data_IF_872385155080
#
_entry.id   IF_872385155080
#
_cell.length_a   1.000
_cell.length_b   1.000
_cell.length_c   1.000
_cell.angle_alpha   90.00
_cell.angle_beta   90.00
_cell.angle_gamma   90.00
#
_symmetry.space_group_name_H-M   'P 1'
#
loop_
_entity.id
_entity.type
_entity.pdbx_description
1 polymer ?
#
# COMPACT_ATOMS: atom_id res chain seq x y z
N UNK A 1 6.27 -21.00 25.17
CA UNK A 1 6.84 -21.72 23.93
C UNK A 1 6.28 -20.82 22.80
N UNK A 2 7.46 -20.79 22.34
CA UNK A 2 7.81 -19.93 20.80
C UNK A 2 8.97 -19.68 20.37
N UNK A 3 9.25 -20.90 19.65
CA UNK A 3 10.46 -21.16 18.98
C UNK A 3 10.46 -19.54 17.41
N UNK A 4 11.72 -18.77 17.20
CA UNK A 4 11.84 -18.10 16.33
C UNK A 4 11.95 -18.79 15.30
N UNK A 5 11.33 -17.81 14.16
CA UNK A 5 11.20 -18.14 12.54
C UNK A 5 12.20 -18.67 11.79
N UNK A 6 13.21 -19.94 11.49
CA UNK A 6 13.76 -19.89 10.35
C UNK A 6 13.24 -21.30 9.82
N UNK A 7 12.88 -21.08 8.69
CA UNK A 7 12.01 -22.38 8.16
C UNK A 7 12.96 -22.21 6.43
N UNK A 8 14.36 -23.37 6.46
CA UNK A 8 14.95 -23.42 5.34
C UNK A 8 14.99 -25.19 5.45
N UNK A 9 14.28 -25.31 4.22
CA UNK A 9 14.09 -26.42 3.79
C UNK A 9 15.27 -27.35 3.75
N UNK A 10 15.48 -28.61 3.94
CA UNK A 10 17.35 -28.87 4.00
C UNK A 10 17.36 -30.20 2.76
N UNK A 11 17.90 -30.66 2.00
CA UNK A 11 18.85 -31.35 1.23
C UNK A 11 18.58 -31.31 -0.11
N UNK A 12 19.49 -31.11 -1.05
CA UNK A 12 20.80 -31.72 -2.05
C UNK A 12 21.70 -31.29 -2.03
N UNK A 13 22.96 -32.43 -1.82
CA UNK A 13 24.16 -32.47 -1.54
C UNK A 13 24.60 -32.63 -3.15
N UNK A 14 25.69 -32.01 -3.24
CA UNK A 14 26.22 -31.76 -5.04
C UNK A 14 27.08 -33.07 -4.60
N UNK A 15 27.16 -33.67 -6.21
CA UNK A 15 28.20 -34.43 -6.81
C UNK A 15 29.44 -33.77 -7.36
N UNK A 16 30.80 -33.89 -6.67
CA UNK A 16 32.02 -33.60 -7.78
C UNK A 16 32.57 -33.97 -8.65
N UNK A 17 32.82 -33.15 -9.44
CA UNK A 17 33.90 -33.74 -10.46
C UNK A 17 34.79 -32.10 -11.01
N UNK A 18 35.85 -31.90 -11.89
CA UNK A 18 36.83 -31.81 -11.54
C UNK A 18 37.65 -30.36 -12.32
N UNK A 19 38.77 -30.04 -11.35
CA UNK A 19 39.57 -28.37 -12.14
C UNK A 19 40.16 -28.79 -13.50
N UNK A 20 39.93 -27.69 -13.89
CA UNK A 20 41.24 -26.85 -14.87
C UNK A 20 41.49 -25.69 -14.60
N UNK A 21 42.46 -25.40 -14.85
CA UNK A 21 43.39 -24.43 -14.60
C UNK A 21 43.40 -23.11 -15.61
N UNK A 22 43.08 -21.66 -15.06
CA UNK A 22 44.06 -20.74 -14.91
C UNK A 22 44.38 -19.36 -14.70
N UNK A 23 45.55 -19.38 -13.90
CA UNK A 23 46.32 -18.11 -13.68
C UNK A 23 45.97 -17.02 -14.28
N UNK A 24 45.87 -16.30 -12.34
CA UNK A 24 46.49 -15.07 -12.91
C UNK A 24 47.12 -14.85 -10.88
N UNK A 25 48.31 -14.38 -11.04
CA UNK A 25 49.65 -13.90 -9.40
C UNK A 25 48.25 -12.88 -8.74
N UNK A 26 48.22 -13.40 -7.71
CA UNK A 26 47.57 -12.10 -6.21
C UNK A 26 48.88 -11.13 -5.97
N UNK A 27 48.50 -9.79 -5.89
CA UNK A 27 49.08 -8.59 -5.43
C UNK A 27 49.33 -8.51 -4.17
N UNK A 28 50.03 -8.54 -3.03
CA UNK A 28 50.15 -8.66 -1.70
C UNK A 28 49.88 -7.55 -0.80
N UNK A 29 48.35 -7.22 -0.72
CA UNK A 29 47.83 -6.43 0.74
C UNK A 29 46.58 -7.11 0.77
N UNK A 30 46.05 -8.54 1.47
CA UNK A 30 45.07 -8.73 1.94
C UNK A 30 45.32 -9.45 2.93
N UNK A 31 44.31 -8.91 4.90
CA UNK A 31 44.90 -10.31 5.84
C UNK A 31 44.28 -11.26 5.17
N UNK A 32 44.85 -12.51 6.08
CA UNK A 32 44.57 -13.66 5.55
C UNK A 32 43.09 -14.09 6.22
N UNK A 33 42.11 -14.97 4.82
CA UNK A 33 41.69 -15.37 4.21
C UNK A 33 40.61 -16.17 5.32
N UNK A 34 39.90 -15.33 6.18
CA UNK A 34 39.06 -16.48 7.33
C UNK A 34 38.12 -17.72 6.62
N UNK A 35 38.07 -18.96 6.79
CA UNK A 35 37.82 -20.05 6.05
C UNK A 35 35.83 -19.62 6.51
N UNK A 36 35.20 -19.09 5.41
CA UNK A 36 33.94 -20.11 4.82
C UNK A 36 32.52 -19.47 5.82
N UNK A 37 32.52 -19.13 6.55
CA UNK A 37 31.59 -18.16 6.90
C UNK A 37 31.06 -16.95 5.79
N UNK A 38 30.19 -17.62 5.00
CA UNK A 38 29.51 -16.85 3.62
C UNK A 38 28.61 -16.03 4.89
N UNK A 39 28.83 -14.55 4.72
CA UNK A 39 27.45 -13.97 5.14
C UNK A 39 26.39 -14.03 4.54
N UNK A 40 25.29 -14.66 5.48
CA UNK A 40 23.85 -14.40 4.77
C UNK A 40 23.69 -13.37 4.03
N UNK A 41 23.04 -13.77 2.92
CA UNK A 41 23.01 -11.89 1.77
C UNK A 41 21.57 -11.41 2.89
N UNK A 42 21.83 -10.69 2.63
CA UNK A 42 20.91 -9.24 3.74
C UNK A 42 20.64 -8.10 3.21
N UNK A 43 19.02 -8.20 2.75
CA UNK A 43 18.93 -6.37 1.88
C UNK A 43 17.42 -6.46 2.95
N UNK A 44 17.44 -5.51 3.39
CA UNK A 44 16.46 -4.59 4.18
C UNK A 44 16.04 -3.43 4.08
N UNK A 45 14.86 -2.64 4.21
CA UNK A 45 14.41 -1.64 3.97
C UNK A 45 13.39 -1.31 5.02
N UNK A 46 13.15 0.05 5.36
CA UNK A 46 12.81 0.70 6.59
C UNK A 46 11.46 1.84 5.80
N UNK A 47 10.51 2.71 6.03
CA UNK A 47 9.53 3.14 5.95
C UNK A 47 8.79 3.56 7.61
N UNK A 48 8.55 4.89 7.61
CA UNK A 48 7.98 5.12 8.97
C UNK A 48 7.08 6.72 8.58
N UNK A 49 5.76 6.22 9.27
CA UNK A 49 4.93 7.52 9.05
C UNK A 49 3.65 7.50 10.63
N UNK A 50 3.67 8.87 10.64
CA UNK A 50 2.68 9.67 12.02
C UNK A 50 2.56 8.37 13.13
N UNK A 51 3.81 7.71 13.68
CA UNK A 51 3.92 6.96 14.50
C UNK A 51 4.36 5.45 14.22
N UNK A 52 3.86 5.21 13.06
CA UNK A 52 4.32 3.55 12.49
C UNK A 52 5.51 3.40 12.02
N UNK A 53 6.00 2.23 11.64
CA UNK A 53 6.87 1.92 11.79
C UNK A 53 7.04 0.32 10.71
N UNK A 54 7.25 0.84 9.34
CA UNK A 54 7.40 -0.83 8.39
C UNK A 54 8.85 -0.98 8.39
N UNK A 55 8.81 -2.46 8.01
CA UNK A 55 10.30 -3.16 7.88
C UNK A 55 9.82 -4.09 7.11
N UNK A 56 10.46 -4.40 5.94
CA UNK A 56 10.58 -5.18 5.30
C UNK A 56 12.58 -5.89 5.27
N UNK A 57 12.36 -7.53 4.88
CA UNK A 57 13.92 -7.97 4.52
C UNK A 57 13.82 -9.27 4.23
N UNK A 58 14.93 -9.88 3.23
CA UNK A 58 15.72 -10.77 2.01
C UNK A 58 16.49 -10.71 3.56
N UNK A 59 16.90 -12.29 3.83
CA UNK A 59 17.78 -13.15 4.43
C UNK A 59 17.88 -14.74 3.86
N UNK A 60 19.21 -15.11 3.52
CA UNK A 60 19.81 -15.92 3.24
C UNK A 60 19.30 -16.39 1.36
N UNK A 61 18.89 -15.80 1.08
CA UNK A 61 18.26 -16.21 -0.72
C UNK A 61 20.48 -16.54 -0.97
N UNK A 62 20.00 -17.43 -2.25
CA UNK A 62 21.07 -18.17 -3.17
C UNK A 62 21.44 -16.67 -3.83
N UNK A 63 20.63 -15.99 -4.08
CA UNK A 63 21.09 -14.34 -5.21
C UNK A 63 20.22 -13.19 -4.48
N UNK A 64 21.07 -11.89 -5.02
CA UNK A 64 20.11 -11.10 -4.43
C UNK A 64 18.85 -10.72 -4.61
N UNK A 65 18.41 -10.39 -3.39
CA UNK A 65 16.76 -9.61 -3.81
C UNK A 65 16.79 -8.42 -2.90
N UNK A 66 15.91 -7.29 -3.65
CA UNK A 66 16.02 -5.88 -3.40
C UNK A 66 14.71 -6.10 -2.41
N UNK A 67 14.60 -5.27 -1.78
CA UNK A 67 13.59 -5.35 -1.27
C UNK A 67 13.23 -3.46 -1.09
N UNK A 68 11.77 -2.90 -0.72
CA UNK A 68 11.95 -1.74 -0.35
C UNK A 68 10.11 -1.45 0.17
N UNK A 69 9.96 -0.73 1.14
CA UNK A 69 8.78 -0.93 1.79
C UNK A 69 8.18 0.82 2.16
N UNK A 70 7.01 1.00 2.01
CA UNK A 70 6.56 1.96 2.48
C UNK A 70 5.37 1.98 3.18
N UNK A 71 4.82 3.39 4.01
CA UNK A 71 3.68 3.43 4.60
C UNK A 71 3.73 4.47 5.15
N UNK A 72 1.95 4.63 4.51
CA UNK A 72 1.44 6.38 4.62
C UNK A 72 0.19 6.78 5.38
N UNK A 73 0.18 7.77 6.32
CA UNK A 73 -1.33 8.04 6.63
C UNK A 73 -1.80 8.98 5.99
N UNK A 74 -3.10 9.03 5.79
CA UNK A 74 -3.74 9.97 4.98
C UNK A 74 -4.27 11.24 5.70
N UNK A 75 -4.37 10.88 6.84
CA UNK A 75 -4.76 11.94 7.47
C UNK A 75 -3.71 12.76 8.04
N UNK A 76 -2.36 12.54 8.05
CA UNK A 76 -1.26 13.23 8.93
C UNK A 76 -1.62 14.66 8.39
N UNK A 77 -1.72 14.85 7.23
CA UNK A 77 -1.25 15.77 6.10
C UNK A 77 -3.12 16.19 5.59
N UNK A 78 -4.03 15.91 6.03
CA UNK A 78 -5.00 15.92 5.71
C UNK A 78 -5.43 17.85 5.85
N UNK A 79 -4.94 18.39 7.23
CA UNK A 79 -5.26 19.17 7.28
C UNK A 79 -4.37 20.56 6.19
N UNK A 80 -3.76 20.51 5.62
CA UNK A 80 -2.94 20.81 4.90
C UNK A 80 -2.93 20.60 3.34
N UNK A 81 -3.36 19.54 3.18
CA UNK A 81 -4.22 19.20 1.79
C UNK A 81 -5.88 19.50 1.55
N UNK A 82 -6.30 19.17 2.26
CA UNK A 82 -7.74 19.98 2.46
C UNK A 82 -7.78 21.58 2.60
N UNK A 83 -6.67 22.43 2.85
CA UNK A 83 -6.58 24.31 2.64
C UNK A 83 -6.43 24.18 1.09
N UNK A 84 -5.58 23.23 0.97
CA UNK A 84 -4.92 23.64 -0.59
C UNK A 84 -6.33 23.15 -1.60
N UNK A 85 -6.35 22.07 -1.40
CA UNK A 85 -7.59 21.59 -2.54
C UNK A 85 -9.08 22.44 -2.54
N UNK A 86 -9.30 22.79 -1.19
CA UNK A 86 -10.22 24.23 -0.91
C UNK A 86 -9.96 25.16 -1.62
N UNK A 87 -8.97 25.54 -1.70
CA UNK A 87 -8.05 26.83 -2.69
C UNK A 87 -7.90 26.54 -3.58
N UNK A 88 -7.59 25.50 -4.87
CA UNK A 88 -7.00 25.46 -6.00
C UNK A 88 -7.51 24.23 -6.81
N UNK A 89 -8.21 23.17 -5.78
CA UNK A 89 -9.00 22.37 -6.60
C UNK A 89 -8.00 21.49 -6.37
N UNK A 90 -8.69 20.00 -6.86
CA UNK A 90 -8.19 18.79 -6.60
C UNK A 90 -6.86 18.45 -7.76
N UNK A 91 -7.43 18.31 -8.64
CA UNK A 91 -6.08 18.39 -9.92
C UNK A 91 -5.48 19.76 -9.80
N UNK A 92 -5.31 20.78 -9.42
CA UNK A 92 -3.93 21.60 -9.03
C UNK A 92 -3.19 20.72 -7.87
N UNK A 93 -3.99 20.36 -6.82
CA UNK A 93 -3.22 19.57 -5.71
C UNK A 93 -2.72 17.94 -6.22
N UNK A 94 -2.74 17.74 -7.10
CA UNK A 94 -2.52 16.45 -7.57
C UNK A 94 -1.33 17.07 -8.64
N UNK A 95 -1.12 18.40 -9.48
CA UNK A 95 0.01 18.58 -10.08
C UNK A 95 1.37 19.12 -9.56
N UNK A 96 0.94 19.41 -8.00
CA UNK A 96 2.15 19.43 -7.52
C UNK A 96 2.83 18.40 -7.07
N UNK A 97 2.63 16.96 -7.56
CA UNK A 97 3.50 15.95 -7.75
C UNK A 97 3.52 15.28 -9.07
N UNK A 98 3.54 16.02 -10.50
CA UNK A 98 3.42 15.56 -11.40
C UNK A 98 4.75 15.55 -11.95
N UNK A 99 5.94 15.39 -11.02
CA UNK A 99 7.02 15.20 -11.80
C UNK A 99 7.98 13.96 -11.02
N UNK A 100 7.13 13.36 -10.30
CA UNK A 100 7.26 11.87 -9.36
C UNK A 100 6.29 10.84 -10.19
N UNK A 101 5.56 11.18 -11.24
CA UNK A 101 4.62 10.32 -11.74
C UNK A 101 4.37 10.27 -12.91
N UNK A 102 4.16 9.29 -14.13
CA UNK A 102 3.71 9.39 -15.42
C UNK A 102 2.30 10.20 -15.88
N UNK A 103 2.44 10.54 -16.58
CA UNK A 103 0.96 10.93 -17.01
C UNK A 103 -0.08 9.84 -17.17
N UNK A 104 0.08 9.17 -17.52
CA UNK A 104 -1.66 7.73 -17.27
C UNK A 104 -1.79 7.73 -15.54
N UNK A 105 -0.56 7.95 -14.99
CA UNK A 105 -1.29 7.78 -13.22
C UNK A 105 -1.41 8.70 -12.67
N UNK A 106 -0.99 10.19 -13.03
CA UNK A 106 -1.90 11.05 -12.57
C UNK A 106 -2.91 11.05 -13.41
N UNK A 107 -3.67 10.76 -14.83
CA UNK A 107 -5.07 10.76 -15.25
C UNK A 107 -5.79 10.32 -14.23
N UNK A 108 -5.44 8.75 -14.34
CA UNK A 108 -5.82 8.10 -13.29
C UNK A 108 -6.32 8.32 -11.91
N UNK A 109 -5.28 9.38 -10.99
CA UNK A 109 -5.47 9.76 -10.02
C UNK A 109 -6.64 11.21 -10.05
N UNK A 110 -6.64 12.09 -10.94
CA UNK A 110 -7.23 12.72 -11.29
C UNK A 110 -8.63 12.45 -11.45
N UNK A 111 -9.12 11.26 -12.63
CA UNK A 111 -10.25 10.92 -13.48
C UNK A 111 -10.73 8.99 -12.51
N UNK A 112 -9.38 8.78 -12.47
CA UNK A 112 -9.94 7.05 -12.02
C UNK A 112 -11.15 6.75 -11.21
N UNK A 113 -11.79 5.44 -11.78
CA UNK A 113 -12.69 5.29 -10.78
C UNK A 113 -12.10 5.13 -9.20
N UNK A 114 -13.17 5.33 -8.47
CA UNK A 114 -13.06 5.48 -7.01
C UNK A 114 -13.97 3.97 -6.78
N UNK A 115 -13.22 3.20 -5.69
CA UNK A 115 -13.73 2.45 -4.69
C UNK A 115 -15.07 3.10 -3.97
N UNK A 116 -16.41 2.80 -4.75
CA UNK A 116 -17.59 3.22 -4.02
C UNK A 116 -18.25 2.52 -3.07
N UNK A 117 -17.82 0.90 -2.75
CA UNK A 117 -18.82 0.34 -2.35
C UNK A 117 -19.17 0.91 -0.66
N UNK A 118 -18.08 1.41 0.24
CA UNK A 118 -18.69 2.41 1.34
C UNK A 118 -18.97 3.41 0.87
N UNK A 119 -18.93 4.34 0.25
CA UNK A 119 -19.74 4.99 -0.21
C UNK A 119 -21.40 4.93 -0.02
N UNK A 120 -21.93 4.06 -1.16
CA UNK A 120 -23.08 3.22 -1.41
C UNK A 120 -23.20 2.97 -0.52
N UNK A 121 -22.96 2.18 0.50
CA UNK A 121 -23.49 1.57 2.03
C UNK A 121 -23.76 2.75 2.62
N UNK A 122 -22.82 4.07 3.21
CA UNK A 122 -23.27 4.60 4.02
C UNK A 122 -24.20 5.52 3.43
N UNK A 123 -24.59 6.14 1.97
CA UNK A 123 -25.43 6.63 1.54
C UNK A 123 -27.04 6.20 1.36
N UNK A 124 -26.89 4.73 0.84
CA UNK A 124 -28.17 3.83 0.94
C UNK A 124 -28.24 2.47 1.61
N UNK A 125 -27.97 2.56 2.60
CA UNK A 125 -27.54 1.62 3.47
C UNK A 125 -28.80 0.18 3.70
N UNK A 126 -27.85 -1.03 3.54
CA UNK A 126 -29.25 -1.93 3.44
C UNK A 126 -29.74 -2.38 1.78
N UNK A 127 -29.24 -1.46 0.76
CA UNK A 127 -30.32 -2.03 -0.39
C UNK A 127 -28.76 -2.64 -1.06
N UNK A 128 -29.75 -3.98 -1.29
CA UNK A 128 -29.03 -4.45 -2.49
C UNK A 128 -28.46 -4.42 -4.13
N UNK A 129 -27.65 -4.35 -4.63
CA UNK A 129 -27.11 -4.15 -6.33
C UNK A 129 -27.31 -2.59 -6.73
N UNK A 130 -27.01 -1.89 -5.68
CA UNK A 130 -26.97 -0.57 -5.69
C UNK A 130 -25.92 0.16 -6.97
N UNK A 131 -26.74 0.87 -7.45
CA UNK A 131 -25.18 1.57 -9.38
C UNK A 131 -25.66 2.81 -8.86
N UNK A 132 -24.99 3.44 -9.68
CA UNK A 132 -24.99 4.98 -9.81
C UNK A 132 -25.64 4.76 -11.62
N UNK A 133 -26.26 5.56 -11.47
CA UNK A 133 -26.91 5.67 -12.86
C UNK A 133 -26.03 7.27 -14.17
N UNK A 134 -26.95 7.27 -15.02
CA UNK A 134 -26.63 8.32 -15.79
C UNK A 134 -25.04 9.68 -15.84
N UNK A 135 -25.52 10.40 -15.59
CA UNK A 135 -23.69 10.72 -15.20
C UNK A 135 -22.83 11.22 -14.09
N UNK A 136 -23.40 10.43 -12.62
CA UNK A 136 -23.19 10.54 -11.34
C UNK A 136 -21.63 10.19 -11.54
N UNK A 137 -21.19 8.67 -12.29
CA UNK A 137 -19.85 8.44 -12.52
C UNK A 137 -18.82 9.28 -12.80
N UNK A 138 -19.28 10.38 -13.74
CA UNK A 138 -18.56 11.55 -14.49
C UNK A 138 -18.60 12.56 -13.41
N UNK A 139 -19.37 12.87 -12.41
CA UNK A 139 -19.76 13.94 -11.73
C UNK A 139 -18.54 13.71 -10.35
N UNK A 140 -18.60 12.88 -9.97
CA UNK A 140 -17.88 12.13 -8.72
C UNK A 140 -16.08 12.15 -9.40
N UNK A 141 -16.18 11.27 -10.57
CA UNK A 141 -14.77 11.92 -11.36
C UNK A 141 -13.86 13.74 -11.23
N UNK A 142 -15.22 14.06 -12.28
CA UNK A 142 -14.92 15.35 -11.83
C UNK A 142 -14.94 16.82 -10.92
N UNK A 143 -15.45 16.00 -9.55
CA UNK A 143 -15.59 16.53 -8.15
C UNK A 143 -14.02 17.29 -7.96
N UNK A 144 -14.14 18.54 -7.26
CA UNK A 144 -12.44 18.89 -7.31
C UNK A 144 -12.79 20.12 -5.73
N UNK A 145 -13.66 20.11 -5.51
CA UNK A 145 -13.71 21.12 -4.18
C UNK A 145 -14.64 20.54 -2.86
N UNK A 146 -14.37 20.52 -1.87
CA UNK A 146 -14.93 20.41 -0.64
C UNK A 146 -16.39 20.41 -0.23
N UNK A 147 -16.52 21.71 -0.42
CA UNK A 147 -18.03 22.63 -0.62
C UNK A 147 -18.96 22.11 -2.01
N UNK A 148 -18.47 21.14 -2.66
CA UNK A 148 -19.34 20.71 -4.08
C UNK A 148 -20.70 20.02 -3.17
N UNK A 149 -21.45 19.72 -3.99
CA UNK A 149 -22.87 19.19 -3.75
C UNK A 149 -23.44 18.38 -4.55
N UNK A 150 -23.09 17.15 -5.16
CA UNK A 150 -23.54 16.31 -6.35
C UNK A 150 -24.67 15.45 -6.13
N UNK A 151 -25.58 15.63 -6.85
CA UNK A 151 -27.03 14.73 -7.11
C UNK A 151 -26.75 13.80 -8.02
N UNK A 152 -26.48 12.50 -7.29
CA UNK A 152 -26.57 11.08 -7.64
C UNK A 152 -27.86 9.97 -7.93
N UNK A 153 -27.82 10.10 -9.40
CA UNK A 153 -29.36 9.26 -9.69
C UNK A 153 -28.64 7.88 -9.05
N UNK A 154 -29.44 7.34 -8.35
CA UNK A 154 -29.20 5.88 -7.49
C UNK A 154 -30.43 5.04 -8.61
N UNK A 155 -29.66 3.34 -8.79
CA UNK A 155 -30.48 2.46 -8.39
C UNK A 155 -30.43 1.28 -7.50
N UNK A 156 -31.55 0.66 -6.99
CA UNK A 156 -31.18 -0.45 -6.06
C UNK A 156 -32.45 -1.28 -6.34
N UNK A 157 -32.06 -2.86 -5.72
CA UNK A 157 -33.01 -3.61 -5.61
C UNK A 157 -34.23 -3.20 -4.74
N UNK A 158 -35.59 -3.05 -5.32
CA UNK A 158 -36.71 -3.32 -4.78
C UNK A 158 -36.76 -4.00 -3.13
N UNK A 159 -37.55 -3.88 -2.11
CA UNK A 159 -38.08 -4.69 -0.99
C UNK A 159 -39.00 -5.99 -1.70
N UNK A 160 -38.19 -7.46 -1.56
CA UNK A 160 -39.03 -8.45 -2.05
C UNK A 160 -39.97 -9.01 -0.58
N UNK A 161 -40.79 -10.07 -1.40
CA UNK A 161 -41.59 -10.38 -0.09
C UNK A 161 -41.03 -11.97 0.34
N UNK A 162 -39.62 -11.76 0.56
CA UNK A 162 -39.38 -12.54 1.49
C UNK A 162 -38.70 -14.38 0.85
N UNK A 163 -39.19 -14.01 -0.60
CA UNK A 163 -39.11 -15.38 -1.41
C UNK A 163 -37.51 -15.37 -2.28
N UNK A 164 -36.81 -13.88 -2.05
CA UNK A 164 -35.83 -14.06 -2.64
C UNK A 164 -35.75 -13.56 -4.13
N UNK A 165 -36.88 -13.09 -5.15
CA UNK A 165 -37.57 -12.88 -5.88
C UNK A 165 -36.80 -11.47 -5.72
N UNK A 166 -36.24 -10.92 -6.62
CA UNK A 166 -36.36 -9.38 -7.18
C UNK A 166 -37.68 -8.98 -7.88
N UNK A 167 -38.35 -8.37 -7.39
CA UNK A 167 -40.08 -8.01 -8.32
C UNK A 167 -39.97 -6.61 -8.72
N UNK A 168 -38.86 -5.34 -8.64
CA UNK A 168 -38.60 -3.96 -8.38
C UNK A 168 -37.75 -3.46 -8.68
N UNK A 169 -37.07 -2.47 -9.48
CA UNK A 169 -35.91 -1.79 -9.16
C UNK A 169 -35.96 -0.18 -8.63
N UNK A 170 -36.21 0.23 -7.48
CA UNK A 170 -36.46 1.29 -7.53
C UNK A 170 -35.20 2.60 -7.65
N UNK A 171 -35.61 3.56 -7.93
CA UNK A 171 -35.05 4.41 -8.44
C UNK A 171 -34.98 5.88 -7.50
N UNK A 172 -33.66 6.31 -7.45
CA UNK A 172 -33.55 7.55 -5.92
C UNK A 172 -32.66 8.73 -6.65
N UNK A 173 -32.57 9.64 -6.01
CA UNK A 173 -31.84 11.06 -6.34
C UNK A 173 -30.84 11.32 -4.76
N UNK A 174 -29.39 10.74 -5.09
CA UNK A 174 -28.77 10.79 -3.12
C UNK A 174 -28.04 12.34 -3.82
N UNK A 175 -27.98 13.08 -2.23
CA UNK A 175 -27.41 14.08 -2.55
C UNK A 175 -25.32 13.54 -1.51
N UNK A 176 -24.56 14.08 -2.14
CA UNK A 176 -22.76 13.95 -1.72
C UNK A 176 -22.60 15.35 -1.92
N UNK A 177 -21.76 15.16 -0.25
CA UNK A 177 -20.66 16.77 -0.62
C UNK A 177 -19.37 15.85 -0.96
N UNK A 178 -18.86 17.09 -1.69
CA UNK A 178 -17.52 16.97 -2.21
C UNK A 178 -16.35 16.55 -1.29
N UNK A 179 -16.77 16.50 -0.11
CA UNK A 179 -15.48 16.63 0.84
C UNK A 179 -15.45 14.65 1.01
N UNK A 180 -16.48 13.79 0.86
CA UNK A 180 -16.68 12.44 0.77
C UNK A 180 -16.38 11.73 -0.51
N UNK A 181 -16.02 12.64 -1.43
CA UNK A 181 -15.63 12.18 -2.95
C UNK A 181 -13.93 12.71 -3.07
N UNK A 182 -13.82 13.82 -2.24
CA UNK A 182 -12.32 13.98 -1.90
C UNK A 182 -11.42 13.16 -1.11
N UNK A 183 -12.05 12.81 0.02
CA UNK A 183 -11.43 11.69 0.48
C UNK A 183 -10.93 10.82 0.20
N UNK A 184 -11.61 9.63 -1.20
CA UNK A 184 -11.23 8.73 -1.86
C UNK A 184 -10.87 9.00 -2.92
N UNK A 185 -10.87 10.01 -3.39
CA UNK A 185 -9.50 10.70 -4.36
C UNK A 185 -8.17 11.17 -3.40
N UNK A 186 -8.28 11.51 -2.41
CA UNK A 186 -6.91 11.89 -1.57
C UNK A 186 -6.27 10.32 -1.17
N UNK A 187 -7.03 9.09 -0.67
CA UNK A 187 -6.58 7.86 -0.80
C UNK A 187 -6.24 7.17 -1.59
N UNK A 188 -6.74 7.42 -3.10
CA UNK A 188 -5.96 7.01 -3.95
C UNK A 188 -5.09 7.10 -4.67
N UNK A 189 -4.57 8.99 -4.59
CA UNK A 189 -3.34 9.49 -4.51
C UNK A 189 -2.29 8.76 -4.09
N UNK A 190 -3.02 8.52 -2.31
CA UNK A 190 -1.70 8.21 -1.66
C UNK A 190 -1.72 6.25 -1.32
N UNK A 191 -2.31 5.88 -2.39
CA UNK A 191 -2.21 4.51 -2.82
C UNK A 191 -1.00 4.61 -3.78
N UNK A 192 -1.03 5.20 -4.84
CA UNK A 192 0.08 5.51 -5.98
C UNK A 192 0.94 6.04 -4.73
N UNK A 193 1.49 7.20 -4.43
CA UNK A 193 2.49 7.35 -3.43
C UNK A 193 3.21 6.16 -2.62
N UNK A 194 2.56 5.83 -1.79
CA UNK A 194 3.22 4.36 -1.18
C UNK A 194 3.98 3.50 -2.06
N UNK A 195 2.84 3.14 -3.29
CA UNK A 195 3.75 1.98 -4.33
C UNK A 195 5.04 2.69 -4.58
N UNK A 196 5.21 3.89 -5.52
CA UNK A 196 5.91 4.29 -5.32
C UNK A 196 7.44 4.33 -5.04
N UNK A 197 7.00 5.16 -3.85
CA UNK A 197 7.86 5.13 -2.56
C UNK A 197 8.27 3.97 -2.73
N UNK A 198 7.79 2.83 -2.26
CA UNK A 198 8.22 1.59 -2.28
C UNK A 198 9.03 1.34 -3.18
N UNK A 199 8.38 0.61 -4.57
CA UNK A 199 9.49 0.86 -5.93
C UNK A 199 10.59 1.61 -5.54
N UNK A 200 10.32 2.76 -5.23
CA UNK A 200 12.05 3.74 -5.56
C UNK A 200 13.18 3.40 -4.43
N UNK A 201 12.66 2.90 -3.10
CA UNK A 201 13.16 2.35 -1.76
C UNK A 201 13.87 1.15 -2.15
N UNK A 202 12.75 0.09 -3.07
CA UNK A 202 13.73 -0.81 -3.69
C UNK A 202 15.11 -0.69 -4.64
N UNK A 203 14.68 -0.14 -5.30
CA UNK A 203 15.90 0.64 -6.17
C UNK A 203 17.36 1.07 -5.31
N UNK A 204 16.92 2.03 -4.46
CA UNK A 204 18.04 2.73 -3.55
C UNK A 204 18.27 3.88 -4.22
N UNK A 205 17.48 4.17 -5.48
CA UNK A 205 18.21 5.78 -6.20
C UNK A 205 17.51 6.62 -5.94
N UNK A 206 16.33 7.02 -4.85
CA UNK A 206 15.56 8.04 -4.24
C UNK A 206 14.96 8.60 -5.27
N UNK A 207 14.47 10.37 -5.22
CA UNK A 207 14.07 10.84 -5.43
C UNK A 207 14.47 11.58 -6.53
N UNK A 208 16.02 11.05 -6.91
CA UNK A 208 17.12 11.73 -7.75
C UNK A 208 17.10 10.91 -8.92
N UNK A 209 16.15 10.21 -8.96
CA UNK A 209 16.00 8.88 -10.27
C UNK A 209 15.79 9.90 -11.63
N UNK A 210 16.13 10.02 -12.13
CA UNK A 210 15.71 10.93 -13.73
C UNK A 210 14.57 10.09 -14.22
N UNK A 211 14.18 8.57 -13.99
CA UNK A 211 13.07 7.91 -14.74
C UNK A 211 12.08 7.98 -14.34
N UNK A 212 11.71 8.37 -13.02
CA UNK A 212 10.45 8.71 -12.04
C UNK A 212 8.86 8.84 -12.70
N UNK A 213 8.90 9.58 -14.23
CA UNK A 213 8.10 9.99 -14.77
C UNK A 213 8.07 8.34 -15.99
N UNK A 214 8.87 7.90 -15.81
CA UNK A 214 9.03 6.92 -16.73
C UNK A 214 8.54 5.55 -16.12
N UNK A 215 8.52 5.50 -15.10
CA UNK A 215 7.92 4.56 -14.36
C UNK A 215 6.65 4.63 -14.33
N UNK A 216 5.78 3.67 -15.03
CA UNK A 216 4.23 3.43 -14.71
C UNK A 216 3.81 2.06 -13.73
N UNK A 217 3.39 2.52 -13.01
CA UNK A 217 2.37 1.12 -12.11
C UNK A 217 0.98 1.55 -12.38
N UNK A 218 0.22 0.79 -13.28
CA UNK A 218 -1.37 0.95 -13.63
C UNK A 218 -2.10 -0.63 -13.25
N UNK A 219 -3.32 -0.22 -12.47
CA UNK A 219 -4.21 -1.00 -11.91
C UNK A 219 -4.31 -0.53 -10.64
N UNK A 220 -4.07 0.59 -10.27
CA UNK A 220 -3.68 0.86 -8.77
C UNK A 220 -5.31 1.22 -8.13
N UNK A 221 -5.37 0.51 -7.11
CA UNK A 221 -6.88 0.93 -6.38
C UNK A 221 -6.52 1.19 -4.80
N UNK A 222 -6.91 1.62 -4.39
CA UNK A 222 -6.71 2.44 -2.39
C UNK A 222 -7.59 0.77 -2.21
N UNK A 223 -7.12 -0.06 -1.56
CA UNK A 223 -7.36 -0.97 -0.42
C UNK A 223 -8.19 -0.58 0.42
N UNK A 224 -9.58 -1.57 0.99
CA UNK A 224 -10.15 -1.06 1.85
C UNK A 224 -9.90 -1.39 3.12
N UNK A 225 -10.24 -1.04 3.92
CA UNK A 225 -10.11 -1.08 5.92
C UNK A 225 -10.82 -2.37 6.12
N UNK A 226 -9.91 -3.45 7.32
CA UNK A 226 -10.68 -4.67 7.86
C UNK A 226 -12.08 -3.91 8.01
N UNK A 227 -13.27 -4.83 8.02
CA UNK A 227 -14.33 -4.68 8.84
C UNK A 227 -14.72 -4.61 10.28
N UNK A 228 -15.07 -3.70 10.58
CA UNK A 228 -15.63 -3.46 11.76
C UNK A 228 -16.58 -4.77 12.16
N UNK A 229 -16.77 -4.72 13.87
CA UNK A 229 -17.29 -6.02 14.73
C UNK A 229 -18.85 -5.65 14.13
N UNK A 230 -19.33 -6.30 13.41
CA UNK A 230 -20.80 -6.46 13.07
C UNK A 230 -21.34 -5.16 11.92
N UNK A 231 -20.13 -5.10 10.75
CA UNK A 231 -20.56 -3.50 10.24
C UNK A 231 -20.10 -4.19 8.69
N UNK A 232 -20.14 -3.76 7.46
CA UNK A 232 -19.36 -4.20 5.95
C UNK A 232 -18.20 -2.91 6.64
N UNK A 233 -17.02 -3.12 6.24
CA UNK A 233 -15.36 -2.48 5.83
C UNK A 233 -16.02 -1.03 6.31
N UNK A 234 -15.32 -0.13 7.51
CA UNK A 234 -15.76 1.13 7.82
C UNK A 234 -15.53 1.67 6.77
N UNK A 235 -16.40 3.13 7.04
CA UNK A 235 -16.37 3.92 5.88
C UNK A 235 -14.89 5.17 5.89
N UNK A 236 -14.09 5.15 4.46
CA UNK A 236 -13.41 6.04 4.46
C UNK A 236 -13.97 7.35 3.96
N UNK A 237 -14.98 7.86 4.80
CA UNK A 237 -15.26 8.83 4.66
C UNK A 237 -14.54 10.69 5.12
N UNK A 238 -15.25 11.79 4.81
CA UNK A 238 -14.49 12.87 5.27
C UNK A 238 -14.90 13.17 6.72
N UNK A 239 -16.12 12.49 7.00
CA UNK A 239 -16.33 12.57 8.62
C UNK A 239 -16.02 11.76 9.57
N UNK A 240 -15.63 10.50 9.00
CA UNK A 240 -14.75 9.55 9.54
C UNK A 240 -13.03 9.74 10.23
N UNK A 241 -12.64 10.50 8.89
CA UNK A 241 -11.44 11.32 8.89
C UNK A 241 -11.32 12.48 10.14
N UNK A 242 -12.60 13.02 9.89
CA UNK A 242 -12.82 14.83 10.96
C UNK A 242 -12.78 14.15 12.44
N UNK A 243 -13.56 12.76 12.78
CA UNK A 243 -13.54 12.63 13.77
C UNK A 243 -12.37 11.64 14.73
N UNK A 244 -11.76 11.25 13.79
CA UNK A 244 -10.30 11.15 14.14
C UNK A 244 -9.40 12.03 14.79
N UNK A 245 -9.93 13.17 15.69
CA UNK A 245 -9.01 13.65 16.66
C UNK A 245 -8.92 12.42 17.88
N UNK A 246 -7.19 11.82 17.97
CA UNK A 246 -7.75 10.89 18.57
C UNK A 246 -7.44 10.51 19.84
N UNK A 247 -8.47 10.51 20.63
CA UNK A 247 -8.24 10.54 21.83
C UNK A 247 -7.14 9.64 22.36
N UNK A 248 -6.42 10.00 23.65
CA UNK A 248 -4.91 10.02 23.37
C UNK A 248 -4.82 8.33 24.43
N UNK A 249 -6.01 7.70 24.47
CA UNK A 249 -6.76 6.47 25.21
C UNK A 249 -7.36 5.37 24.49
N UNK A 250 -7.29 5.43 23.18
CA UNK A 250 -7.00 4.15 22.33
C UNK A 250 -6.18 3.99 21.38
N UNK A 251 -5.17 3.21 21.97
CA UNK A 251 -3.83 3.04 21.27
C UNK A 251 -4.65 1.79 20.46
N UNK A 252 -3.99 2.16 18.48
CA UNK A 252 -4.31 0.79 18.17
C UNK A 252 -5.28 -0.14 17.50
N UNK A 253 -6.38 -0.13 18.31
CA UNK A 253 -7.41 -0.72 17.53
C UNK A 253 -7.80 -0.91 16.42
N UNK A 254 -7.69 0.08 15.46
CA UNK A 254 -7.81 -0.02 14.12
C UNK A 254 -6.84 -0.59 13.22
N UNK A 255 -5.66 -0.63 13.71
CA UNK A 255 -4.54 -1.54 13.57
C UNK A 255 -4.88 -2.53 12.32
N UNK A 256 -5.40 -3.17 12.14
CA UNK A 256 -5.97 -4.51 11.37
C UNK A 256 -5.77 -4.71 9.47
N UNK A 257 -5.00 -5.28 9.45
CA UNK A 257 -4.57 -5.47 7.75
C UNK A 257 -5.92 -6.18 7.29
N UNK A 258 -6.45 -4.69 6.35
CA UNK A 258 -7.71 -4.46 5.73
C UNK A 258 -7.52 -5.95 3.90
N UNK A 259 -7.63 -5.04 3.14
CA UNK A 259 -7.98 -5.67 1.67
C UNK A 259 -6.82 -5.56 1.63
N UNK A 260 -5.90 -6.63 0.77
CA UNK A 260 -4.18 -6.61 0.17
C UNK A 260 -4.46 -6.64 -1.82
N UNK A 261 -3.76 -5.74 -1.88
CA UNK A 261 -4.18 -5.35 -4.12
C UNK A 261 -3.10 -6.25 -3.84
N UNK A 262 -2.96 -6.95 -5.28
CA UNK A 262 -1.50 -7.38 -6.05
C UNK A 262 -1.69 -7.25 -7.55
N UNK A 263 -0.98 -7.91 -8.22
CA UNK A 263 -0.87 -7.83 -9.96
C UNK A 263 -0.90 -6.89 -11.11
N UNK A 264 -0.10 -5.45 -9.89
CA UNK A 264 -0.08 -4.09 -10.78
C UNK A 264 0.84 -4.72 -11.93
N UNK A 265 0.51 -3.40 -12.89
CA UNK A 265 1.46 -3.46 -14.02
C UNK A 265 2.39 -2.91 -13.95
N UNK A 266 3.82 -3.35 -14.07
CA UNK A 266 4.39 -2.04 -14.36
C UNK A 266 5.66 -2.10 -15.48
N UNK A 267 5.16 -0.39 -16.02
CA UNK A 267 6.61 -0.77 -17.15
C UNK A 267 7.26 0.61 -16.75
N UNK A 268 8.67 0.31 -16.98
CA UNK A 268 9.25 1.26 -16.83
C UNK A 268 10.47 1.27 -18.51
N UNK A 269 10.04 3.43 -18.62
CA UNK A 269 10.30 2.82 -20.10
C UNK A 269 9.37 2.47 -21.09
N UNK A 270 7.90 2.51 -21.17
CA UNK A 270 7.35 1.38 -21.72
C UNK A 270 7.74 -0.31 -21.99
N UNK A 271 8.48 -0.79 -21.14
CA UNK A 271 9.04 -1.95 -21.04
C UNK A 271 8.65 -2.64 -19.65
N UNK A 272 7.69 -3.94 -19.89
CA UNK A 272 7.26 -4.60 -18.40
C UNK A 272 8.41 -4.91 -17.81
N UNK A 273 8.19 -4.15 -16.24
CA UNK A 273 9.33 -5.01 -15.32
C UNK A 273 8.56 -6.46 -15.27
N UNK A 274 8.98 -7.83 -15.29
CA UNK A 274 8.15 -8.79 -15.09
C UNK A 274 9.04 -9.18 -13.47
N UNK A 275 10.59 -8.73 -13.05
CA UNK A 275 10.96 -9.25 -12.24
C UNK A 275 10.91 -8.76 -10.52
N UNK A 276 9.46 -7.53 -10.75
CA UNK A 276 9.32 -6.85 -9.41
C UNK A 276 7.94 -7.51 -9.09
N UNK A 277 7.73 -7.77 -8.32
CA UNK A 277 6.46 -8.20 -7.10
C UNK A 277 6.12 -7.36 -6.02
N UNK A 278 4.77 -6.11 -6.23
CA UNK A 278 4.34 -5.46 -5.48
C UNK A 278 2.88 -5.75 -4.61
N UNK A 279 3.07 -5.01 -3.63
CA UNK A 279 2.05 -5.38 -2.61
C UNK A 279 1.20 -3.88 -2.05
N UNK A 280 0.13 -3.52 -1.99
CA UNK A 280 -0.57 -2.87 -1.07
C UNK A 280 -1.47 -2.68 -0.20
N UNK A 281 -1.51 -3.11 1.20
CA UNK A 281 -2.12 -3.57 1.75
C UNK A 281 -3.07 -2.00 2.83
N UNK A 282 -4.27 -2.02 3.37
CA UNK A 282 -4.72 -1.21 4.58
C UNK A 282 -4.15 -1.89 5.74
N UNK A 283 -4.24 -0.49 6.19
CA UNK A 283 -4.00 -0.78 7.85
C UNK A 283 -5.29 0.17 8.72
N UNK A 284 -6.29 -0.81 8.99
CA UNK A 284 -7.40 0.22 9.46
C UNK A 284 -7.58 1.39 8.03
N UNK A 285 -8.27 2.08 8.54
CA UNK A 285 -8.97 3.58 8.02
C UNK A 285 -7.38 4.26 7.59
N UNK A 286 -7.06 4.41 8.45
CA UNK A 286 -5.94 5.69 8.51
C UNK A 286 -4.67 5.63 7.72
N UNK A 287 -4.47 4.26 7.79
CA UNK A 287 -2.85 3.69 7.02
C UNK A 287 -3.13 2.76 5.83
N UNK A 288 -2.10 3.02 4.93
CA UNK A 288 -1.65 2.21 3.84
C UNK A 288 -0.05 2.16 3.64
N UNK A 289 -0.02 0.55 3.62
CA UNK A 289 1.61 0.07 3.69
C UNK A 289 1.36 -0.46 2.52
N UNK A 290 3.23 -0.67 1.59
CA UNK A 290 3.52 -1.21 0.36
C UNK A 290 5.04 -1.92 0.30
N UNK A 291 4.93 -3.10 -0.23
CA UNK A 291 5.77 -3.41 -0.27
C UNK A 291 6.61 -3.68 -1.76
N UNK A 292 7.75 -3.39 -2.24
CA UNK A 292 8.01 -4.17 -3.24
C UNK A 292 9.37 -4.91 -3.05
N UNK A 293 9.41 -6.24 -4.38
CA UNK A 293 9.96 -7.16 -4.22
C UNK A 293 10.95 -7.80 -5.64
N UNK A 294 11.97 -7.11 -6.04
CA UNK A 294 12.86 -7.73 -7.12
C UNK A 294 13.39 -8.59 -6.94
N UNK A 295 13.78 -9.85 -7.75
CA UNK A 295 13.70 -11.31 -7.37
C UNK A 295 13.40 -11.81 -8.72
N UNK A 296 13.71 -13.26 -8.69
CA UNK A 296 13.63 -14.55 -9.35
C UNK A 296 11.68 -15.05 -9.44
N UNK A 297 11.22 -14.33 -10.11
CA UNK A 297 9.68 -15.03 -10.48
C UNK A 297 9.50 -16.26 -9.74
N UNK A 298 8.75 -16.86 -8.78
CA UNK A 298 8.62 -18.33 -8.49
C UNK A 298 9.34 -17.99 -7.23
N UNK A 299 10.73 -17.75 -6.56
CA UNK A 299 11.63 -18.22 -6.18
C UNK A 299 11.64 -17.58 -4.89
N UNK A 300 11.28 -15.73 -4.97
CA UNK A 300 10.77 -15.11 -3.92
C UNK A 300 9.12 -15.14 -3.36
N UNK A 301 8.35 -15.30 -2.30
CA UNK A 301 7.31 -15.02 -2.03
C UNK A 301 7.34 -13.91 -0.90
N UNK A 302 6.26 -12.91 -1.13
CA UNK A 302 6.20 -12.18 -0.51
C UNK A 302 5.19 -12.49 1.61
N UNK A 303 5.90 -12.01 2.48
CA UNK A 303 5.42 -12.53 3.39
C UNK A 303 4.23 -11.93 3.89
N UNK A 304 3.18 -12.14 4.73
CA UNK A 304 2.48 -11.34 5.61
C UNK A 304 3.46 -10.21 6.01
N UNK A 305 2.25 -9.64 6.40
CA UNK A 305 2.69 -8.55 7.57
C UNK A 305 2.40 -8.93 9.10
N UNK A 306 3.33 -8.85 10.01
CA UNK A 306 3.19 -8.91 11.11
C UNK A 306 3.36 -7.34 12.03
N UNK A 307 2.34 -7.37 12.90
CA UNK A 307 2.73 -6.77 13.51
C UNK A 307 3.35 -6.39 15.01
N UNK A 308 4.75 -5.81 15.51
CA UNK A 308 5.37 -6.00 16.44
C UNK A 308 5.54 -5.24 17.48
N UNK A 309 5.06 -5.03 18.72
CA UNK A 309 5.36 -4.01 19.40
C UNK A 309 6.50 -4.00 20.13
N UNK A 310 6.93 -2.74 20.45
CA UNK A 310 8.11 -1.60 20.62
C UNK A 310 8.75 -2.54 21.43
N UNK A 311 7.79 -2.83 22.25
CA UNK A 311 8.97 -4.07 23.70
C UNK A 311 8.96 -5.66 23.39
N UNK A 312 8.75 -5.84 22.89
CA UNK A 312 9.40 -7.08 21.95
C UNK A 312 9.89 -6.88 21.43
N UNK A 313 10.45 -6.13 20.77
CA UNK A 313 11.68 -5.29 19.68
C UNK A 313 13.09 -5.10 20.72
N UNK A 314 12.32 -4.14 21.85
CA UNK A 314 13.57 -4.00 22.75
C UNK A 314 14.02 -5.37 24.36
N UNK A 315 12.87 -6.04 24.07
CA UNK A 315 13.37 -7.66 24.61
C UNK A 315 14.04 -8.53 24.03
N UNK A 316 14.16 -8.81 22.85
CA UNK A 316 14.66 -9.36 21.81
C UNK A 316 16.27 -8.55 22.01
N UNK A 317 16.19 -7.50 22.18
CA UNK A 317 17.76 -6.70 22.03
C UNK A 317 18.28 -6.84 23.30
N UNK A 318 17.49 -6.76 24.48
CA UNK A 318 18.35 -6.61 25.83
C UNK A 318 18.60 -8.34 25.73
N UNK A 319 17.91 -9.25 25.24
CA UNK A 319 18.35 -10.72 25.30
C UNK A 319 19.87 -11.05 24.62
N UNK A 320 19.16 -10.66 23.59
CA UNK A 320 20.80 -10.52 22.48
C UNK A 320 22.62 -10.45 23.04
N UNK A 321 21.91 -8.73 23.62
CA UNK A 321 22.86 -7.83 23.87
C UNK A 321 23.49 -8.44 24.59
N UNK A 322 23.38 -9.13 25.82
CA UNK A 322 23.96 -9.14 26.99
C UNK A 322 24.11 -7.78 28.06
N UNK A 323 23.10 -7.06 27.72
CA UNK A 323 23.51 -5.31 28.16
C UNK A 323 22.08 -5.33 29.56
N UNK A 324 22.83 -6.31 30.66
CA UNK A 324 22.05 -6.50 31.55
C UNK A 324 22.43 -4.84 31.96
N UNK A 325 21.52 -3.73 31.65
CA UNK A 325 21.65 -2.32 32.89
C UNK A 325 21.32 -2.63 34.42
N UNK A 326 22.60 -2.19 34.61
CA UNK A 326 22.53 -2.08 36.45
C UNK A 326 22.45 -0.39 36.49
#
# INVERSE_FOLDING_TARGET
>A
MGKPFYRASPSSTPALAPASNLSSVPSPSSPPARAGAQNPQLSFNVSHQAGLVSLIGAVGFSRPVDVGTDIVCVSERAAHDDAYIAAQGFFAWIDMHADVFSTPELSSMKLGPLALEHLLEALVPGRRNTRIGGYGLDAISRCQRPGDVLRLPVSYDGDGFGDGRVTSTRHDSIAIKGSEVLALKKRRFYAYWCLREAYVKMTGEALAAPWLKELEISGVRAPLPAPGPGSAHPPCTAAAAASSRRPPDREDADLHEGEVVRNFKILLRDHQVADVEMELAALGREYMISAAVRGMRGEVEMGKWIRVELDEVVGLAEERGGYSAK
#
